data_IF_950746028208
#
_entry.id   IF_950746028208
#
_cell.length_a   1.000
_cell.length_b   1.000
_cell.length_c   1.000
_cell.angle_alpha   90.00
_cell.angle_beta   90.00
_cell.angle_gamma   90.00
#
_symmetry.space_group_name_H-M   'P 1'
#
loop_
_entity.id
_entity.type
_entity.pdbx_description
1 polymer ?
#
# COMPACT_ATOMS: atom_id res chain seq x y z
N UNK A 1 70.35 23.54 -6.82
CA UNK A 1 69.12 22.58 -7.07
C UNK A 1 67.61 23.22 -5.62
N UNK A 2 66.99 24.12 -6.69
CA UNK A 2 66.16 25.04 -5.79
C UNK A 2 65.33 23.81 -4.77
N UNK A 3 65.21 24.55 -3.47
CA UNK A 3 64.12 24.12 -2.83
C UNK A 3 63.11 25.35 -2.26
N UNK A 4 61.87 25.29 -2.85
CA UNK A 4 61.05 26.68 -2.69
C UNK A 4 59.86 26.34 -1.54
N UNK A 5 59.97 27.20 -0.82
CA UNK A 5 59.13 26.94 -0.18
C UNK A 5 57.24 26.45 -0.33
N UNK A 6 56.57 26.02 0.47
CA UNK A 6 55.02 26.06 0.71
C UNK A 6 54.47 26.04 1.85
N UNK A 7 54.06 27.11 2.04
CA UNK A 7 53.49 26.98 3.38
C UNK A 7 51.53 27.18 2.77
N UNK A 8 50.90 25.73 2.91
CA UNK A 8 49.79 25.65 2.94
C UNK A 8 48.62 25.85 4.33
N UNK A 9 48.21 26.52 4.37
CA UNK A 9 47.35 26.89 5.64
C UNK A 9 46.00 25.46 5.28
N UNK A 10 46.05 24.55 5.86
CA UNK A 10 45.00 23.68 5.98
C UNK A 10 43.79 24.77 7.27
N UNK A 11 43.16 25.62 6.36
CA UNK A 11 42.20 25.68 7.12
C UNK A 11 41.08 24.31 7.46
N UNK A 12 41.02 24.01 8.30
CA UNK A 12 40.28 22.79 9.39
C UNK A 12 38.86 22.43 7.95
N UNK A 13 39.54 21.40 7.51
CA UNK A 13 38.60 19.94 6.86
C UNK A 13 37.72 19.71 7.76
N UNK A 14 36.99 20.05 7.98
CA UNK A 14 35.30 19.54 8.49
C UNK A 14 35.99 18.06 8.12
N UNK A 15 35.89 17.27 8.44
CA UNK A 15 36.28 15.14 8.60
C UNK A 15 34.64 15.10 8.48
N UNK A 16 34.22 15.67 7.54
CA UNK A 16 32.55 14.54 8.22
C UNK A 16 32.85 13.02 7.62
N UNK A 17 32.43 12.14 8.75
CA UNK A 17 33.02 11.29 9.18
C UNK A 17 31.86 10.50 8.41
N UNK A 18 31.33 9.02 8.16
CA UNK A 18 30.81 8.49 7.63
C UNK A 18 28.77 9.15 7.50
N UNK A 19 28.55 9.54 7.06
CA UNK A 19 27.21 10.45 6.99
C UNK A 19 26.25 9.39 6.93
N UNK A 20 25.84 8.79 8.16
CA UNK A 20 24.86 7.90 8.58
C UNK A 20 23.95 8.47 7.58
N UNK A 21 23.68 7.67 6.83
CA UNK A 21 22.34 8.12 5.94
C UNK A 21 20.87 7.68 6.83
N UNK A 22 20.46 8.68 7.14
CA UNK A 22 19.44 9.28 7.58
C UNK A 22 18.14 8.54 7.17
N UNK A 23 18.34 8.05 5.84
CA UNK A 23 17.01 7.71 5.09
C UNK A 23 17.34 7.49 3.67
N UNK A 24 16.60 6.59 2.89
CA UNK A 24 16.93 5.82 1.97
C UNK A 24 17.25 7.37 0.75
N UNK A 25 17.98 6.87 -0.35
CA UNK A 25 17.67 7.90 -2.05
C UNK A 25 16.82 6.96 -2.90
N UNK A 26 16.76 7.85 -3.30
CA UNK A 26 15.90 6.96 -4.43
C UNK A 26 17.13 6.39 -5.16
N UNK A 27 16.71 5.19 -5.66
CA UNK A 27 17.63 4.75 -6.47
C UNK A 27 17.35 3.32 -7.48
N UNK A 28 17.35 2.97 -8.49
CA UNK A 28 17.22 1.80 -9.96
C UNK A 28 18.22 0.40 -9.61
N UNK A 29 19.04 0.29 -8.87
CA UNK A 29 20.09 -0.42 -8.99
C UNK A 29 19.71 -1.85 -8.15
N UNK A 30 18.94 -2.78 -8.41
CA UNK A 30 18.30 -3.77 -7.73
C UNK A 30 19.33 -4.36 -7.34
N UNK A 31 19.33 -5.05 -5.85
CA UNK A 31 20.03 -5.52 -4.70
C UNK A 31 19.13 -6.65 -4.33
N UNK A 32 19.34 -7.83 -3.80
CA UNK A 32 19.37 -8.75 -3.11
C UNK A 32 20.18 -9.23 -1.95
N UNK A 33 19.30 -8.95 -0.87
CA UNK A 33 20.11 -9.11 0.33
C UNK A 33 18.76 -9.86 1.60
N UNK A 34 19.70 -10.58 1.66
CA UNK A 34 19.31 -11.93 2.91
C UNK A 34 19.60 -10.87 4.21
N UNK A 35 18.77 -11.23 5.19
CA UNK A 35 18.81 -10.95 6.54
C UNK A 35 18.81 -12.09 7.59
N UNK A 36 19.06 -12.08 8.68
CA UNK A 36 19.56 -13.42 9.58
C UNK A 36 19.20 -12.76 10.49
N UNK A 37 18.15 -13.09 11.93
CA UNK A 37 18.05 -13.00 12.77
C UNK A 37 18.38 -14.08 14.14
N UNK A 38 19.79 -14.19 14.41
CA UNK A 38 20.43 -15.40 15.35
C UNK A 38 20.56 -14.45 16.84
N UNK A 39 19.56 -13.62 16.90
CA UNK A 39 18.99 -13.64 18.61
C UNK A 39 17.97 -14.25 19.16
N UNK A 40 17.54 -14.36 20.10
CA UNK A 40 16.02 -15.45 20.57
C UNK A 40 14.71 -14.76 20.44
N UNK A 41 15.14 -13.17 20.34
CA UNK A 41 14.07 -12.76 20.01
C UNK A 41 13.83 -12.43 18.38
N UNK A 42 12.49 -11.91 18.20
CA UNK A 42 12.25 -11.68 16.87
C UNK A 42 12.77 -10.47 16.98
N UNK A 43 13.02 -9.83 15.30
CA UNK A 43 13.55 -8.72 14.99
C UNK A 43 12.62 -8.42 13.85
N UNK A 44 12.29 -6.77 13.77
CA UNK A 44 11.91 -5.89 12.89
C UNK A 44 12.73 -5.53 11.71
N UNK A 45 12.14 -5.54 10.54
CA UNK A 45 13.00 -5.93 9.53
C UNK A 45 12.05 -4.04 8.88
N UNK A 46 12.90 -2.88 8.69
CA UNK A 46 12.18 -1.78 8.91
C UNK A 46 13.17 -0.76 7.94
N UNK A 47 12.52 -0.68 6.50
CA UNK A 47 13.28 0.25 5.43
C UNK A 47 12.84 1.63 5.90
N UNK A 48 14.36 2.65 6.36
CA UNK A 48 13.41 3.86 5.86
C UNK A 48 13.54 4.42 4.44
N UNK A 49 12.37 5.27 4.65
CA UNK A 49 11.85 5.40 3.84
C UNK A 49 12.80 7.17 2.90
N UNK A 50 12.31 7.36 1.76
CA UNK A 50 12.66 8.56 1.59
C UNK A 50 12.91 9.96 1.93
N UNK A 51 11.91 10.39 3.46
CA UNK A 51 11.74 11.25 3.75
C UNK A 51 12.20 10.62 5.86
N UNK A 52 12.74 9.79 5.55
CA UNK A 52 13.40 8.97 6.95
C UNK A 52 12.27 8.88 8.01
N UNK A 53 11.25 7.97 7.38
CA UNK A 53 10.35 7.60 8.49
C UNK A 53 10.69 6.23 8.09
N UNK A 54 10.65 5.13 9.32
CA UNK A 54 10.67 3.69 9.65
C UNK A 54 9.69 3.18 9.10
N UNK A 55 9.40 2.17 7.99
CA UNK A 55 8.43 1.56 7.34
C UNK A 55 8.93 -0.15 7.85
N UNK A 56 8.05 -0.75 8.44
CA UNK A 56 8.60 -2.06 8.32
C UNK A 56 8.22 -2.74 7.49
N UNK A 57 9.02 -3.60 7.29
CA UNK A 57 8.81 -4.78 5.80
C UNK A 57 8.38 -6.53 6.57
N UNK A 58 8.90 -6.55 7.19
CA UNK A 58 8.77 -8.14 8.19
C UNK A 58 9.07 -8.19 9.25
N UNK A 59 9.21 -9.27 9.98
CA UNK A 59 9.00 -9.80 10.55
C UNK A 59 10.06 -10.79 11.22
N UNK A 60 11.26 -11.06 11.37
CA UNK A 60 12.19 -12.10 11.72
C UNK A 60 12.14 -12.66 12.82
N UNK A 61 11.77 -13.85 12.71
CA UNK A 61 11.75 -15.11 14.06
C UNK A 61 13.18 -15.19 14.55
N UNK A 62 13.44 -15.60 15.66
CA UNK A 62 14.57 -16.49 15.99
C UNK A 62 14.92 -17.43 15.21
N UNK A 63 16.12 -17.30 15.26
CA UNK A 63 16.97 -18.06 13.70
C UNK A 63 16.73 -18.30 12.32
N UNK A 64 15.33 -17.09 12.21
CA UNK A 64 15.21 -16.99 10.79
C UNK A 64 15.85 -16.04 9.59
N UNK A 65 15.89 -16.91 8.17
CA UNK A 65 16.23 -15.93 7.40
C UNK A 65 15.30 -15.57 6.63
N UNK A 66 15.43 -14.49 6.08
CA UNK A 66 14.70 -14.00 5.06
C UNK A 66 15.57 -13.51 3.71
N UNK A 67 15.48 -13.50 2.40
CA UNK A 67 15.89 -12.59 1.21
C UNK A 67 14.94 -12.07 0.83
N UNK A 68 15.21 -10.54 0.88
CA UNK A 68 13.90 -9.81 0.23
C UNK A 68 15.17 -9.15 -1.19
N UNK A 69 14.24 -8.32 -1.80
CA UNK A 69 14.79 -7.44 -3.26
C UNK A 69 14.78 -5.64 -2.64
N UNK A 70 15.80 -5.31 -2.36
CA UNK A 70 16.11 -3.96 -2.07
C UNK A 70 16.92 -3.39 -2.98
N UNK A 71 17.18 -1.96 -3.07
CA UNK A 71 17.91 -1.20 -4.02
C UNK A 71 19.42 -0.41 -3.24
N UNK A 72 20.46 -0.01 -3.69
CA UNK A 72 21.24 0.67 -3.67
C UNK A 72 21.00 1.72 -3.08
N UNK A 73 21.82 1.90 -1.85
CA UNK A 73 21.88 3.38 -0.23
C UNK A 73 20.69 2.94 -0.08
N UNK A 74 19.63 1.96 -0.17
CA UNK A 74 18.60 2.10 0.64
C UNK A 74 19.38 1.41 2.19
N UNK A 75 18.26 2.41 3.35
CA UNK A 75 19.27 2.19 4.55
C UNK A 75 17.77 1.05 5.59
N UNK A 76 18.51 0.65 5.97
CA UNK A 76 17.59 -0.47 6.81
C UNK A 76 17.73 -0.78 8.63
N UNK A 77 16.70 -0.06 9.37
CA UNK A 77 16.82 -0.42 10.96
C UNK A 77 16.16 -1.52 11.21
N UNK A 78 17.13 -2.70 12.39
CA UNK A 78 16.60 -3.73 12.57
C UNK A 78 16.28 -3.68 13.80
N UNK A 79 15.20 -3.99 14.12
CA UNK A 79 15.07 -3.55 15.73
C UNK A 79 14.21 -4.49 16.74
N UNK A 80 14.48 -4.74 17.27
CA UNK A 80 13.54 -5.95 18.57
C UNK A 80 12.38 -5.62 18.86
N UNK A 81 11.49 -6.80 18.24
CA UNK A 81 10.43 -6.11 18.40
C UNK A 81 10.15 -6.44 20.46
N UNK A 82 10.46 -6.81 20.67
CA UNK A 82 10.65 -6.64 21.94
C UNK A 82 10.31 -5.40 22.98
N UNK A 83 11.05 -4.49 22.52
CA UNK A 83 11.01 -3.32 23.07
C UNK A 83 11.03 -1.99 22.71
N UNK A 84 11.50 -2.32 21.20
CA UNK A 84 11.63 -1.39 19.59
C UNK A 84 13.05 -0.77 19.63
N UNK A 85 14.17 -1.19 20.84
CA UNK A 85 15.72 -1.18 20.60
C UNK A 85 16.14 -1.25 19.69
N UNK A 86 16.39 -0.24 18.64
CA UNK A 86 17.59 -0.46 17.56
C UNK A 86 18.84 -1.40 17.53
N UNK A 87 18.88 -2.96 16.81
CA UNK A 87 19.96 -3.05 17.09
C UNK A 87 20.53 -3.15 16.09
N UNK A 88 20.47 -2.72 14.77
CA UNK A 88 21.09 -2.74 13.92
C UNK A 88 20.94 -1.59 12.56
N UNK A 89 21.40 -0.53 12.44
CA UNK A 89 21.22 0.09 10.72
C UNK A 89 22.09 -0.17 9.69
N UNK A 90 21.71 -0.92 8.64
CA UNK A 90 22.41 -1.32 7.70
C UNK A 90 21.95 -0.46 6.32
N UNK A 91 23.23 -0.45 5.24
CA UNK A 91 22.35 0.29 3.73
C UNK A 91 22.80 -0.60 2.66
N UNK A 92 22.41 -0.91 1.89
CA UNK A 92 22.46 -1.60 0.76
C UNK A 92 23.50 -0.95 0.05
N UNK A 93 24.43 -1.69 -0.23
CA UNK A 93 25.57 -1.88 -1.13
C UNK A 93 25.59 -1.91 -2.41
N UNK A 94 25.62 -1.45 -3.45
CA UNK A 94 25.72 -1.64 -5.05
C UNK A 94 26.21 -3.51 -5.21
N UNK A 95 27.70 -2.96 -4.27
CA UNK A 95 28.73 -4.61 -4.45
C UNK A 95 28.38 -5.66 -3.87
N UNK A 96 27.75 -5.45 -2.93
CA UNK A 96 27.37 -7.01 -1.89
C UNK A 96 26.40 -7.86 -2.32
N UNK A 97 26.29 -8.84 -2.16
CA UNK A 97 25.41 -9.90 -2.48
C UNK A 97 26.06 -10.87 -1.24
N UNK A 98 25.03 -10.74 -0.11
CA UNK A 98 25.12 -11.78 1.04
C UNK A 98 24.46 -11.41 2.52
N UNK A 99 24.88 -12.43 3.22
CA UNK A 99 24.15 -12.75 4.99
C UNK A 99 24.09 -11.10 5.59
N UNK A 100 23.15 -10.28 5.53
CA UNK A 100 23.34 -9.52 7.03
C UNK A 100 22.66 -10.15 8.01
N UNK A 101 23.84 -9.98 9.73
CA UNK A 101 23.14 -10.76 10.77
C UNK A 101 23.01 -9.71 11.69
N UNK A 102 21.99 -9.45 11.78
CA UNK A 102 21.30 -8.62 13.40
C UNK A 102 22.43 -8.12 14.16
N UNK A 103 23.64 -9.07 14.79
CA UNK A 103 24.09 -8.73 15.80
C UNK A 103 25.00 -7.95 15.94
N UNK A 104 24.68 -6.75 16.90
CA UNK A 104 25.86 -5.86 17.17
C UNK A 104 25.55 -6.11 19.13
N UNK A 105 26.81 -6.62 19.76
CA UNK A 105 26.74 -6.62 20.96
C UNK A 105 26.18 -7.23 22.26
N UNK A 106 26.28 -8.55 22.45
CA UNK A 106 26.46 -9.81 23.28
C UNK A 106 25.04 -9.27 24.27
N UNK A 107 23.69 -10.14 24.63
CA UNK A 107 22.66 -9.78 25.91
C UNK A 107 22.65 -12.06 25.65
N UNK A 108 23.15 -12.33 27.23
CA UNK A 108 22.87 -13.73 27.38
C UNK A 108 21.54 -14.45 27.39
N UNK A 109 21.33 -15.87 28.14
CA UNK A 109 20.31 -16.75 27.53
C UNK A 109 19.49 -16.51 28.85
N UNK A 110 18.33 -17.27 28.85
CA UNK A 110 17.23 -17.21 29.34
C UNK A 110 16.95 -18.03 30.89
N UNK A 111 16.77 -17.29 31.62
CA UNK A 111 15.61 -18.56 32.74
C UNK A 111 14.25 -18.39 32.50
N UNK A 112 13.39 -19.88 32.81
CA UNK A 112 12.51 -20.38 32.49
C UNK A 112 11.85 -20.22 33.79
N UNK A 113 10.26 -20.75 34.21
CA UNK A 113 8.92 -20.05 34.43
C UNK A 113 8.47 -19.77 35.79
N UNK A 114 7.25 -19.44 36.78
CA UNK A 114 6.04 -19.68 36.11
C UNK A 114 5.28 -18.84 37.73
N UNK A 115 3.60 -18.57 38.04
CA UNK A 115 3.23 -18.14 37.01
C UNK A 115 2.35 -17.44 38.13
N UNK A 116 1.19 -16.09 37.16
CA UNK A 116 -0.28 -15.52 37.64
C UNK A 116 -1.01 -14.90 36.47
N UNK A 117 -1.83 -15.72 36.45
CA UNK A 117 -3.02 -14.69 35.86
C UNK A 117 -3.48 -13.53 36.16
N UNK A 118 -3.53 -12.59 34.99
CA UNK A 118 -5.21 -11.79 34.53
C UNK A 118 -5.55 -11.77 33.39
N UNK A 119 -7.12 -12.15 32.92
CA UNK A 119 -7.06 -12.44 31.03
C UNK A 119 -7.41 -11.17 31.06
N UNK A 120 -6.88 -10.61 30.14
CA UNK A 120 -7.22 -10.06 28.38
C UNK A 120 -6.62 -11.08 27.38
N UNK A 121 -7.30 -11.18 26.62
CA UNK A 121 -6.96 -12.14 25.34
C UNK A 121 -6.32 -10.54 24.65
N UNK A 122 -4.82 -10.85 25.03
CA UNK A 122 -4.07 -9.65 23.86
C UNK A 122 -4.70 -9.50 22.08
N UNK A 123 -5.41 -8.31 22.12
CA UNK A 123 -6.14 -8.39 20.47
C UNK A 123 -4.84 -9.11 19.92
N UNK A 124 -5.10 -9.94 18.97
CA UNK A 124 -4.57 -9.97 18.07
C UNK A 124 -3.55 -9.17 16.88
N UNK A 125 -2.32 -8.76 16.53
CA UNK A 125 -2.19 -8.08 15.69
C UNK A 125 -3.10 -8.54 14.50
N UNK A 126 -3.31 -7.21 13.25
CA UNK A 126 -3.54 -7.64 11.93
C UNK A 126 -3.19 -8.59 10.85
N UNK A 127 -3.43 -9.41 10.80
CA UNK A 127 -2.72 -10.33 10.11
C UNK A 127 -2.30 -9.67 8.59
N UNK A 128 -2.43 -8.65 8.00
CA UNK A 128 -1.61 -7.85 6.90
C UNK A 128 -1.45 -6.78 7.59
N UNK A 129 0.03 -5.96 6.49
CA UNK A 129 0.60 -4.83 6.83
C UNK A 129 -0.57 -3.09 6.23
N UNK A 130 -1.40 -3.59 5.10
CA UNK A 130 -2.05 -3.15 4.53
C UNK A 130 -1.77 -2.48 3.02
N UNK A 131 -2.29 -1.57 2.66
CA UNK A 131 -1.81 -0.50 0.96
C UNK A 131 -2.47 -1.21 0.14
N UNK A 132 -3.45 -2.05 -0.17
CA UNK A 132 -3.43 -3.25 -1.26
C UNK A 132 -2.60 -4.46 -1.51
N UNK A 133 -2.14 -5.41 -2.12
CA UNK A 133 -1.33 -6.17 -2.27
C UNK A 133 -1.45 -7.51 -1.28
N UNK A 134 -2.38 -7.61 -0.66
CA UNK A 134 -2.65 -8.73 0.39
C UNK A 134 -3.25 -9.73 -0.01
N UNK A 135 -3.92 -9.77 -1.26
CA UNK A 135 -4.68 -10.60 -2.22
C UNK A 135 -4.81 -10.30 -3.89
N UNK A 136 -3.65 -10.40 -4.38
CA UNK A 136 -3.56 -10.51 -6.27
C UNK A 136 -4.65 -10.89 -6.59
N UNK A 137 -5.01 -12.12 -6.12
CA UNK A 137 -6.11 -13.12 -6.84
C UNK A 137 -7.55 -12.63 -6.99
N UNK A 138 -7.80 -11.59 -6.05
CA UNK A 138 -9.37 -11.31 -5.71
C UNK A 138 -10.33 -11.02 -7.01
N UNK A 139 -9.50 -9.74 -7.54
CA UNK A 139 -10.22 -9.54 -8.92
C UNK A 139 -8.86 -9.37 -9.51
N UNK A 140 -8.80 -10.25 -10.97
CA UNK A 140 -8.17 -9.90 -11.78
C UNK A 140 -8.26 -9.11 -13.36
N UNK A 141 -7.03 -9.16 -14.24
CA UNK A 141 -7.35 -8.49 -15.60
C UNK A 141 -8.26 -9.23 -16.34
N UNK A 142 -8.66 -10.67 -16.17
CA UNK A 142 -9.41 -11.76 -16.73
C UNK A 142 -10.98 -11.82 -16.29
N UNK A 143 -11.15 -10.90 -15.02
CA UNK A 143 -12.46 -11.20 -14.56
C UNK A 143 -13.25 -10.30 -15.40
N UNK A 144 -14.96 -10.48 -15.78
CA UNK A 144 -15.99 -10.04 -16.95
C UNK A 144 -16.18 -9.03 -16.49
N UNK A 145 -16.05 -7.95 -17.29
CA UNK A 145 -16.47 -6.90 -17.29
C UNK A 145 -17.74 -6.12 -17.57
N UNK A 146 -18.48 -5.44 -16.50
CA UNK A 146 -19.79 -4.98 -16.62
C UNK A 146 -19.66 -3.64 -18.09
N UNK A 147 -19.31 -3.03 -18.22
CA UNK A 147 -18.95 -2.08 -19.30
C UNK A 147 -19.25 -2.56 -20.37
N UNK A 148 -20.95 -1.97 -20.86
CA UNK A 148 -20.92 -2.19 -21.93
C UNK A 148 -20.33 -1.36 -23.26
N UNK A 149 -20.17 -0.25 -22.90
CA UNK A 149 -19.53 0.51 -24.11
C UNK A 149 -18.75 2.10 -23.55
N UNK A 150 -18.34 2.90 -24.04
CA UNK A 150 -18.22 4.33 -24.36
C UNK A 150 -18.23 5.31 -25.10
N UNK A 151 -18.95 6.18 -24.82
CA UNK A 151 -19.18 7.15 -25.85
C UNK A 151 -18.39 8.44 -25.45
N UNK A 152 -18.11 9.47 -26.52
CA UNK A 152 -17.11 10.10 -26.40
C UNK A 152 -18.18 11.59 -26.32
N UNK A 153 -18.03 12.13 -25.40
CA UNK A 153 -18.56 13.90 -24.90
C UNK A 153 -18.33 14.58 -25.33
N UNK A 154 -16.90 15.08 -25.29
CA UNK A 154 -16.68 15.74 -26.37
C UNK A 154 -14.95 16.74 -25.29
N UNK A 155 -14.58 17.32 -25.46
CA UNK A 155 -13.92 18.25 -24.60
C UNK A 155 -14.91 19.38 -23.84
N UNK A 156 -14.49 19.45 -22.19
CA UNK A 156 -15.32 19.93 -21.29
C UNK A 156 -13.85 20.74 -20.11
N UNK A 157 -14.48 21.84 -19.65
CA UNK A 157 -14.07 22.46 -18.61
C UNK A 157 -14.33 21.95 -17.44
N UNK A 158 -13.19 20.92 -16.30
CA UNK A 158 -13.96 20.33 -15.36
C UNK A 158 -12.74 20.76 -14.21
N UNK A 159 -13.68 21.16 -13.52
CA UNK A 159 -12.82 20.99 -11.58
C UNK A 159 -12.86 19.99 -11.15
N UNK A 160 -11.38 19.79 -11.16
CA UNK A 160 -10.40 18.18 -10.99
C UNK A 160 -9.93 18.38 -10.25
N UNK A 161 -9.11 17.59 -8.97
CA UNK A 161 -7.91 17.23 -8.30
C UNK A 161 -7.07 16.62 -8.93
N UNK A 162 -5.81 17.31 -9.00
CA UNK A 162 -4.41 16.73 -9.58
C UNK A 162 -3.39 16.73 -8.50
N UNK A 163 -2.96 15.59 -7.98
CA UNK A 163 -1.93 15.13 -6.89
C UNK A 163 -0.37 15.45 -7.18
N UNK A 164 -0.48 15.59 -8.71
CA UNK A 164 1.07 16.35 -8.84
C UNK A 164 0.94 17.77 -7.80
N UNK A 165 -0.02 18.79 -7.93
CA UNK A 165 0.09 20.02 -7.58
C UNK A 165 -0.57 19.90 -6.45
N UNK A 166 -1.38 19.21 -5.81
CA UNK A 166 -2.00 19.06 -4.38
C UNK A 166 -3.01 20.03 -4.82
N UNK A 167 -3.99 20.86 -5.40
CA UNK A 167 -5.33 21.16 -5.90
C UNK A 167 -5.95 20.74 -6.84
N UNK A 168 -7.42 21.46 -6.79
CA UNK A 168 -8.61 21.01 -7.81
C UNK A 168 -8.45 22.36 -8.48
N UNK A 169 -8.24 22.54 -10.12
CA UNK A 169 -7.95 23.47 -10.72
C UNK A 169 -9.38 23.02 -12.13
N UNK A 170 -9.34 24.08 -12.57
CA UNK A 170 -10.37 23.92 -13.61
C UNK A 170 -9.81 23.55 -15.15
N UNK A 171 -9.91 22.31 -15.18
CA UNK A 171 -9.07 21.53 -16.58
C UNK A 171 -9.76 21.44 -18.01
N UNK A 172 -9.04 21.74 -18.72
CA UNK A 172 -10.03 20.81 -19.88
C UNK A 172 -9.47 19.15 -20.06
N UNK A 173 -10.59 19.01 -20.07
CA UNK A 173 -10.71 17.42 -20.47
C UNK A 173 -11.66 16.71 -21.25
N UNK A 174 -11.15 15.41 -21.60
CA UNK A 174 -11.74 14.69 -22.80
C UNK A 174 -12.85 13.70 -22.07
N UNK A 175 -13.91 13.94 -21.90
CA UNK A 175 -15.05 13.20 -21.79
C UNK A 175 -15.58 12.40 -22.28
N UNK A 176 -15.45 10.95 -21.44
CA UNK A 176 -16.29 10.07 -22.11
C UNK A 176 -17.29 9.72 -21.11
N UNK A 177 -18.01 9.19 -21.53
CA UNK A 177 -19.65 8.15 -21.01
C UNK A 177 -19.51 6.51 -21.07
N UNK A 178 -19.11 6.19 -19.64
CA UNK A 178 -19.30 4.32 -19.76
C UNK A 178 -20.19 4.23 -19.28
N UNK A 179 -20.93 3.33 -19.78
CA UNK A 179 -22.33 2.79 -19.50
C UNK A 179 -22.09 1.39 -19.45
N UNK A 180 -22.48 0.88 -18.10
CA UNK A 180 -22.83 -0.42 -17.41
C UNK A 180 -23.59 -1.23 -17.39
N UNK A 181 -24.03 -2.76 -17.51
CA UNK A 181 -25.08 -3.06 -17.46
C UNK A 181 -25.79 -2.68 -16.31
N UNK A 182 -25.12 -2.77 -15.18
CA UNK A 182 -25.78 -3.20 -13.56
C UNK A 182 -25.54 -2.22 -12.80
N UNK A 183 -25.04 -0.83 -13.23
CA UNK A 183 -24.80 0.27 -12.24
C UNK A 183 -25.24 1.60 -13.65
N UNK A 184 -25.47 2.80 -12.46
CA UNK A 184 -25.48 4.02 -13.51
C UNK A 184 -24.03 3.97 -14.20
N UNK A 185 -24.21 5.13 -14.90
CA UNK A 185 -23.11 5.31 -16.61
C UNK A 185 -22.43 6.16 -15.56
N UNK A 186 -20.75 6.51 -15.70
CA UNK A 186 -19.29 7.07 -15.10
C UNK A 186 -18.83 8.15 -16.28
N UNK A 187 -19.03 8.95 -15.85
CA UNK A 187 -17.88 10.39 -16.62
C UNK A 187 -16.18 10.12 -16.62
N UNK A 188 -15.81 9.51 -17.30
CA UNK A 188 -14.58 8.98 -17.58
C UNK A 188 -13.76 10.22 -18.15
N UNK A 189 -13.53 11.19 -17.25
CA UNK A 189 -12.53 12.41 -17.22
C UNK A 189 -11.01 12.59 -17.86
N UNK A 190 -11.04 12.22 -19.14
CA UNK A 190 -9.02 12.53 -19.34
C UNK A 190 -8.47 13.58 -19.50
N UNK A 191 -7.63 14.04 -18.86
CA UNK A 191 -6.98 15.13 -19.11
C UNK A 191 -6.72 15.19 -20.08
N UNK A 192 -6.24 16.54 -21.07
CA UNK A 192 -6.15 17.16 -22.29
C UNK A 192 -4.40 16.78 -22.51
N UNK A 193 -3.95 16.94 -21.19
CA UNK A 193 -2.72 16.53 -21.83
C UNK A 193 -2.43 14.94 -22.48
N UNK A 194 -3.24 14.68 -22.61
CA UNK A 194 -3.23 13.27 -23.66
C UNK A 194 -3.54 13.48 -24.80
N UNK A 195 -3.03 13.49 -26.13
CA UNK A 195 -3.16 13.34 -27.34
C UNK A 195 -4.71 12.37 -27.51
N UNK A 196 -5.46 12.54 -28.33
CA UNK A 196 -7.00 12.17 -27.88
C UNK A 196 -7.39 10.35 -28.49
N UNK A 197 -6.92 9.86 -29.09
CA UNK A 197 -6.36 8.39 -29.26
C UNK A 197 -6.09 7.81 -28.30
N UNK A 198 -5.00 8.83 -27.52
CA UNK A 198 -4.55 8.33 -26.04
C UNK A 198 -5.48 8.25 -25.08
N UNK A 199 -6.05 9.36 -24.83
CA UNK A 199 -7.37 9.59 -24.16
C UNK A 199 -8.01 8.43 -23.79
N UNK A 200 -8.33 8.20 -25.38
CA UNK A 200 -9.42 7.32 -25.72
C UNK A 200 -9.57 5.53 -25.12
N UNK A 201 -7.85 5.27 -25.32
CA UNK A 201 -7.58 4.27 -24.72
C UNK A 201 -7.59 3.92 -23.20
N UNK A 202 -6.82 5.20 -22.43
CA UNK A 202 -6.79 5.70 -21.12
C UNK A 202 -8.32 5.30 -20.14
N UNK A 203 -9.19 5.87 -21.35
CA UNK A 203 -10.65 6.10 -20.81
C UNK A 203 -11.52 4.73 -21.03
N UNK A 204 -11.15 3.90 -22.35
CA UNK A 204 -11.60 2.38 -22.56
C UNK A 204 -10.82 1.28 -21.37
N UNK A 205 -9.59 1.63 -21.19
CA UNK A 205 -8.67 0.70 -20.03
C UNK A 205 -9.59 1.22 -18.44
N UNK A 206 -9.57 1.90 -18.28
CA UNK A 206 -9.92 2.15 -16.43
C UNK A 206 -11.64 2.08 -16.92
N UNK A 207 -12.09 2.38 -17.54
CA UNK A 207 -13.64 2.08 -17.72
C UNK A 207 -14.16 0.40 -17.65
N UNK A 208 -12.93 -0.35 -18.28
CA UNK A 208 -13.46 -1.87 -17.98
C UNK A 208 -12.50 -2.42 -16.91
N UNK A 209 -11.86 -1.75 -15.73
CA UNK A 209 -11.19 -2.10 -14.90
C UNK A 209 -12.47 -1.85 -13.62
N UNK A 210 -12.82 -0.53 -13.90
CA UNK A 210 -13.75 -0.23 -12.99
C UNK A 210 -15.54 -1.11 -13.16
N UNK A 211 -15.67 -1.77 -14.22
CA UNK A 211 -16.47 -2.45 -14.59
C UNK A 211 -16.66 -4.03 -14.48
N UNK A 212 -15.04 -4.32 -14.23
CA UNK A 212 -14.93 -5.60 -13.11
C UNK A 212 -15.76 -5.45 -11.86
N UNK A 213 -15.38 -4.12 -10.98
CA UNK A 213 -15.89 -4.51 -9.90
C UNK A 213 -17.65 -5.26 -9.97
N UNK A 214 -17.66 -5.48 -8.41
CA UNK A 214 -19.26 -5.72 -8.49
C UNK A 214 -19.76 -4.61 -8.44
N UNK A 215 -21.28 -4.53 -8.64
CA UNK A 215 -21.94 -3.28 -8.54
C UNK A 215 -21.93 -2.39 -7.37
N UNK A 216 -22.21 -3.03 -6.10
CA UNK A 216 -22.23 -2.28 -4.97
C UNK A 216 -21.08 -0.97 -5.24
N UNK A 217 -19.79 -1.24 -5.75
CA UNK A 217 -18.41 -0.76 -5.99
C UNK A 217 -19.04 0.45 -6.56
N UNK A 218 -19.55 0.71 -7.60
CA UNK A 218 -20.35 1.19 -8.44
C UNK A 218 -21.09 2.37 -8.51
N UNK A 219 -22.20 1.78 -7.21
CA UNK A 219 -23.50 2.96 -7.03
C UNK A 219 -23.27 4.29 -6.68
N UNK A 220 -21.89 4.70 -6.17
CA UNK A 220 -21.96 6.19 -5.95
C UNK A 220 -20.98 6.73 -7.24
N UNK A 221 -20.21 6.20 -7.96
CA UNK A 221 -19.47 6.63 -8.40
C UNK A 221 -19.59 7.36 -9.71
N UNK A 222 -19.73 8.63 -10.22
CA UNK A 222 -20.29 9.04 -10.86
C UNK A 222 -18.86 9.54 -12.00
N UNK A 223 -18.20 9.69 -11.44
CA UNK A 223 -16.97 10.22 -12.75
C UNK A 223 -15.62 9.63 -12.09
N UNK A 224 -14.03 9.04 -13.23
CA UNK A 224 -12.92 8.91 -13.15
C UNK A 224 -12.37 10.53 -13.47
N UNK A 225 -11.58 10.29 -12.69
CA UNK A 225 -10.41 11.90 -13.46
C UNK A 225 -8.73 11.06 -13.37
N UNK A 226 -8.51 11.16 -14.94
CA UNK A 226 -7.04 10.73 -14.88
C UNK A 226 -6.34 12.10 -15.84
N UNK A 227 -4.93 11.76 -14.89
CA UNK A 227 -3.77 12.23 -15.07
C UNK A 227 -2.79 11.45 -15.87
N UNK A 228 -1.77 12.37 -16.29
CA UNK A 228 -0.46 11.48 -16.19
C UNK A 228 0.43 11.85 -14.99
N UNK A 229 1.58 10.65 -15.10
CA UNK A 229 2.06 11.02 -13.66
C UNK A 229 2.50 9.73 -12.77
N UNK A 230 2.72 9.79 -11.77
CA UNK A 230 3.21 8.81 -10.83
C UNK A 230 2.67 9.47 -9.74
N UNK A 231 2.04 9.38 -9.27
CA UNK A 231 0.63 9.76 -8.23
C UNK A 231 0.18 8.82 -7.66
N UNK A 232 -0.41 8.53 -6.47
CA UNK A 232 -1.30 7.43 -5.64
C UNK A 232 -2.55 7.65 -6.43
N UNK A 233 -3.73 6.31 -6.67
CA UNK A 233 -4.92 6.38 -6.97
C UNK A 233 -5.50 7.51 -5.96
N UNK A 234 -6.96 7.95 -5.90
CA UNK A 234 -7.31 8.23 -4.55
C UNK A 234 -8.93 8.16 -4.98
N UNK A 235 -9.73 7.51 -3.68
CA UNK A 235 -11.30 7.45 -4.15
C UNK A 235 -12.04 8.22 -2.97
N UNK A 236 -13.13 8.67 -3.32
CA UNK A 236 -14.06 9.51 -2.63
C UNK A 236 -14.66 10.86 -3.24
N UNK A 237 -15.54 11.39 -2.81
CA UNK A 237 -16.38 12.68 -3.16
C UNK A 237 -17.18 12.03 -4.83
N UNK A 238 -17.04 10.75 -5.04
CA UNK A 238 -18.12 10.06 -6.31
C UNK A 238 -16.98 9.92 -7.28
N UNK A 239 -15.97 10.05 -7.03
CA UNK A 239 -14.57 10.19 -8.00
C UNK A 239 -13.57 9.24 -7.39
N UNK A 240 -12.78 8.35 -8.98
CA UNK A 240 -11.73 7.58 -8.50
C UNK A 240 -10.81 8.52 -9.11
N UNK A 241 -9.54 9.36 -8.68
CA UNK A 241 -8.24 9.88 -9.12
C UNK A 241 -7.43 8.65 -9.34
N UNK A 242 -6.82 8.28 -10.55
CA UNK A 242 -6.13 7.99 -11.39
C UNK A 242 -4.76 8.56 -12.09
N UNK A 243 -3.84 8.66 -11.25
CA UNK A 243 -2.38 8.71 -12.44
C UNK A 243 -1.62 7.82 -13.40
N UNK A 244 -1.50 7.88 -14.77
CA UNK A 244 -1.01 6.69 -15.75
C UNK A 244 -0.12 5.71 -14.85
N UNK A 245 0.99 6.50 -14.42
CA UNK A 245 2.45 6.05 -14.23
C UNK A 245 2.57 5.06 -13.67
N UNK A 246 1.67 5.49 -12.35
CA UNK A 246 1.25 5.04 -11.23
C UNK A 246 0.51 3.54 -11.43
N UNK A 247 -0.68 3.85 -12.25
CA UNK A 247 -1.88 2.58 -12.59
C UNK A 247 -1.10 1.33 -13.58
N UNK A 248 0.14 1.88 -14.48
CA UNK A 248 0.96 0.88 -14.87
C UNK A 248 1.92 0.38 -14.13
N UNK A 249 2.26 1.26 -13.28
CA UNK A 249 3.09 -0.13 -11.76
C UNK A 249 2.05 -1.06 -11.01
N UNK A 250 0.99 -0.80 -10.85
CA UNK A 250 -0.09 -1.32 -10.33
C UNK A 250 -0.59 -2.60 -11.45
N UNK A 251 -0.80 -2.55 -12.79
CA UNK A 251 -0.65 -3.43 -13.91
C UNK A 251 0.21 -4.87 -13.49
N UNK A 252 1.75 -3.73 -13.57
CA UNK A 252 2.88 -4.38 -13.38
C UNK A 252 3.37 -5.29 -12.63
N UNK A 253 2.59 -5.28 -11.85
CA UNK A 253 2.83 -5.40 -10.01
C UNK A 253 1.02 -6.66 -9.93
N UNK A 254 0.53 -6.52 -10.98
CA UNK A 254 -0.98 -7.34 -10.49
C UNK A 254 -1.91 -6.57 -9.78
N UNK A 255 -2.46 -6.03 -9.55
CA UNK A 255 -2.92 -5.06 -8.26
C UNK A 255 -3.73 -4.15 -8.68
N UNK A 256 -3.78 -3.55 -9.90
CA UNK A 256 -4.57 -2.86 -10.50
C UNK A 256 -6.03 -2.89 -9.98
N UNK A 257 -6.48 -4.05 -10.10
CA UNK A 257 -8.26 -4.21 -9.95
C UNK A 257 -8.21 -3.72 -8.40
N UNK A 258 -7.27 -4.62 -7.44
CA UNK A 258 -7.21 -4.38 -6.02
C UNK A 258 -7.07 -2.91 -6.06
N UNK A 259 -6.72 -2.33 -5.98
CA UNK A 259 -6.44 -1.11 -6.31
C UNK A 259 -7.79 -0.27 -6.52
N UNK A 260 -8.35 -0.36 -7.42
CA UNK A 260 -9.35 0.01 -7.93
C UNK A 260 -10.65 -0.21 -7.27
N UNK A 261 -10.53 -1.53 -6.46
CA UNK A 261 -11.50 -1.96 -5.76
C UNK A 261 -11.56 -1.10 -4.05
N UNK A 262 -10.25 -0.94 -3.50
CA UNK A 262 -10.16 0.02 -2.62
C UNK A 262 -10.35 1.77 -2.88
N UNK A 263 -10.26 2.09 -3.89
CA UNK A 263 -10.90 3.80 -3.95
C UNK A 263 -11.91 3.89 -4.31
N UNK A 264 -12.41 2.30 -5.14
CA UNK A 264 -14.22 2.50 -5.05
C UNK A 264 -14.80 2.12 -4.00
N UNK A 265 -14.42 1.25 -2.94
CA UNK A 265 -14.94 1.55 -1.45
C UNK A 265 -15.05 2.69 -1.00
N UNK A 266 -14.02 3.39 -0.95
CA UNK A 266 -14.06 4.94 -0.34
C UNK A 266 -15.21 5.33 -1.19
N UNK A 267 -15.01 5.23 -2.35
CA UNK A 267 -16.45 6.24 -3.02
C UNK A 267 -17.51 5.76 -3.01
N UNK A 268 -17.81 4.51 -2.99
CA UNK A 268 -19.40 3.62 -2.87
C UNK A 268 -19.97 3.65 -1.31
N UNK A 269 -18.75 3.15 -0.58
CA UNK A 269 -19.16 2.42 0.97
C UNK A 269 -19.08 3.50 1.92
N UNK A 270 -18.03 4.25 2.05
CA UNK A 270 -17.71 4.78 3.15
C UNK A 270 -18.78 5.44 3.90
N UNK A 271 -19.35 6.73 3.24
CA UNK A 271 -20.83 7.40 3.61
C UNK A 271 -21.80 6.53 4.25
N UNK A 272 -21.58 5.03 3.63
CA UNK A 272 -22.92 4.69 4.36
C UNK A 272 -22.88 3.28 5.27
N UNK A 273 -21.10 2.83 5.48
CA UNK A 273 -21.02 2.11 6.82
C UNK A 273 -20.38 2.91 7.51
N UNK A 274 -19.23 3.39 7.77
CA UNK A 274 -18.98 4.38 8.76
C UNK A 274 -20.29 4.57 9.51
N UNK A 275 -21.38 5.21 9.33
CA UNK A 275 -22.35 5.90 10.63
C UNK A 275 -22.81 4.92 10.83
N UNK A 276 -23.24 3.42 10.58
CA UNK A 276 -23.76 2.58 10.97
C UNK A 276 -23.36 2.20 12.68
N UNK A 277 -24.48 2.32 13.26
CA UNK A 277 -23.61 1.55 14.63
C UNK A 277 -23.60 0.16 14.48
N UNK A 278 -24.11 -0.35 13.78
CA UNK A 278 -23.37 -1.88 13.58
C UNK A 278 -22.25 -2.05 12.94
N UNK A 279 -21.37 -1.36 11.98
CA UNK A 279 -19.80 -1.23 11.58
C UNK A 279 -19.28 -1.05 13.23
N UNK A 280 -19.62 -0.25 13.80
CA UNK A 280 -18.84 0.29 14.80
C UNK A 280 -18.76 -0.69 16.12
N UNK A 281 -19.83 -0.88 16.17
CA UNK A 281 -20.10 -2.59 16.95
C UNK A 281 -19.11 -3.65 16.66
N UNK A 282 -18.72 -4.09 14.96
CA UNK A 282 -17.83 -4.93 14.50
C UNK A 282 -16.65 -4.67 14.76
N UNK A 283 -16.40 -3.31 14.64
CA UNK A 283 -15.14 -2.74 14.90
C UNK A 283 -14.61 -3.29 16.63
N UNK A 284 -15.13 -3.07 17.03
CA UNK A 284 -15.11 -3.43 18.81
C UNK A 284 -14.99 -4.90 19.32
N UNK A 285 -15.77 -5.86 18.81
CA UNK A 285 -16.41 -7.00 18.69
C UNK A 285 -15.53 -7.74 17.86
N UNK A 286 -14.48 -7.50 16.76
CA UNK A 286 -13.67 -8.15 16.27
C UNK A 286 -12.57 -8.05 16.96
N UNK A 287 -11.56 -9.21 16.56
CA UNK A 287 -10.39 -9.55 17.44
C UNK A 287 -9.32 -8.78 17.00
N UNK A 288 -8.97 -8.33 15.84
CA UNK A 288 -8.57 -7.43 15.37
C UNK A 288 -9.05 -6.74 14.40
N UNK A 289 -8.54 -5.52 13.60
CA UNK A 289 -8.80 -4.98 12.12
C UNK A 289 -8.19 -5.85 11.32
N UNK A 290 -8.48 -5.73 9.73
CA UNK A 290 -7.83 -6.23 8.70
C UNK A 290 -6.16 -6.42 8.52
N UNK A 291 -5.94 -5.06 8.92
CA UNK A 291 -4.45 -4.36 8.55
C UNK A 291 -4.37 -3.66 10.03
N UNK A 292 -3.09 -3.18 9.63
CA UNK A 292 -2.29 -2.45 10.10
C UNK A 292 -2.72 -0.86 10.20
N UNK A 293 -3.13 -0.64 8.86
CA UNK A 293 -3.47 0.16 8.04
C UNK A 293 -4.48 0.69 8.37
N UNK A 294 -5.83 -0.32 8.74
CA UNK A 294 -7.12 -0.08 8.54
C UNK A 294 -7.12 0.00 10.50
N UNK A 295 -6.36 -0.95 11.31
CA UNK A 295 -6.44 -0.08 12.68
C UNK A 295 -6.10 0.79 12.59
N UNK A 296 -4.99 1.69 12.55
CA UNK A 296 -4.42 3.19 12.15
C UNK A 296 -5.63 4.32 12.01
N UNK A 297 -6.00 3.41 10.81
CA UNK A 297 -7.18 4.58 10.42
C UNK A 297 -8.90 4.34 10.41
N UNK A 298 -9.08 3.70 11.50
CA UNK A 298 -10.64 2.46 11.72
C UNK A 298 -11.93 3.47 10.98
N UNK A 299 -11.78 4.93 10.92
CA UNK A 299 -13.12 5.36 10.30
C UNK A 299 -12.61 5.74 9.03
N UNK A 300 -11.61 5.98 8.40
CA UNK A 300 -10.98 6.13 7.30
C UNK A 300 -10.85 5.21 6.34
N UNK A 301 -9.91 3.97 6.75
CA UNK A 301 -9.40 3.09 5.29
C UNK A 301 -9.89 1.65 5.91
N UNK A 302 -10.46 0.94 6.80
CA UNK A 302 -11.08 -0.16 7.54
C UNK A 302 -11.93 -0.59 6.64
N UNK A 303 -12.74 -0.01 5.81
CA UNK A 303 -13.79 -0.28 5.12
C UNK A 303 -13.14 -0.73 3.75
N UNK A 304 -12.14 0.65 3.35
CA UNK A 304 -11.63 -0.13 2.33
C UNK A 304 -10.54 -0.73 1.93
N UNK A 305 -10.27 -1.43 2.78
CA UNK A 305 -8.84 -2.01 3.23
C UNK A 305 -9.58 -3.67 3.81
N UNK A 306 -10.77 -3.63 4.49
CA UNK A 306 -11.17 -5.05 4.58
C UNK A 306 -12.48 -5.25 3.47
N UNK A 307 -12.70 -4.58 2.71
CA UNK A 307 -13.76 -4.94 1.65
C UNK A 307 -13.61 -5.57 0.39
N UNK A 308 -12.36 -5.88 -0.02
CA UNK A 308 -11.49 -6.40 -0.95
C UNK A 308 -11.29 -7.38 -0.72
N UNK A 309 -11.26 -7.90 0.19
CA UNK A 309 -10.73 -9.08 1.03
C UNK A 309 -11.99 -10.03 1.65
N UNK A 310 -12.65 -9.24 1.99
CA UNK A 310 -14.29 -9.83 2.15
C UNK A 310 -14.92 -9.99 0.82
N UNK A 311 -14.60 -9.69 0.36
CA UNK A 311 -15.20 -9.89 -1.64
C UNK A 311 -14.33 -11.18 -2.06
N UNK A 312 -13.61 -11.48 -2.12
CA UNK A 312 -12.63 -12.50 -2.30
C UNK A 312 -13.25 -13.76 -1.63
N UNK A 313 -13.44 -13.34 0.20
CA UNK A 313 -13.67 -14.76 0.75
C UNK A 313 -14.93 -15.20 0.50
N UNK A 314 -15.65 -14.36 -0.33
CA UNK A 314 -17.17 -14.34 0.10
C UNK A 314 -17.22 -15.00 -1.81
N UNK A 315 -16.43 -14.53 -2.57
CA UNK A 315 -17.25 -14.83 -3.89
C UNK A 315 -16.14 -15.53 -4.84
N UNK A 316 -15.02 -15.63 -4.46
CA UNK A 316 -13.79 -16.28 -4.93
C UNK A 316 -13.09 -16.81 -4.01
N UNK A 317 -13.74 -18.14 -2.88
CA UNK A 317 -12.64 -18.23 -2.13
C UNK A 317 -11.35 -19.54 -2.75
N UNK A 318 -11.77 -20.24 -3.68
CA UNK A 318 -10.65 -20.20 -4.78
C UNK A 318 -9.37 -20.04 -5.07
N UNK A 319 -9.62 -18.25 -5.10
CA UNK A 319 -8.79 -17.78 -6.07
C UNK A 319 -7.42 -17.20 -4.30
N UNK A 320 -8.34 -17.49 -3.16
CA UNK A 320 -7.18 -17.33 -1.76
C UNK A 320 -6.70 -18.70 -1.49
N UNK A 321 -5.81 -18.42 -0.69
CA UNK A 321 -4.76 -19.38 0.02
C UNK A 321 -5.97 -19.65 1.08
N UNK A 322 -5.84 -20.72 1.72
CA UNK A 322 -6.31 -21.34 2.78
C UNK A 322 -6.35 -20.76 3.95
N UNK A 323 -5.13 -20.30 4.22
CA UNK A 323 -4.33 -19.24 5.21
C UNK A 323 -4.73 -18.09 5.11
N UNK A 324 -5.09 -17.27 4.10
CA UNK A 324 -5.41 -15.92 4.09
C UNK A 324 -6.81 -16.04 4.70
N UNK A 325 -7.61 -16.67 3.92
CA UNK A 325 -9.31 -17.09 4.23
C UNK A 325 -9.25 -16.96 5.54
N UNK A 326 -8.64 -18.32 6.13
CA UNK A 326 -8.57 -18.15 7.92
C UNK A 326 -8.38 -17.09 8.80
N UNK A 327 -7.00 -16.29 8.24
CA UNK A 327 -6.61 -15.34 8.72
C UNK A 327 -7.54 -14.01 8.42
N UNK A 328 -8.08 -14.03 7.12
CA UNK A 328 -9.68 -12.77 7.32
C UNK A 328 -10.47 -13.22 8.28
N UNK A 329 -11.22 -14.17 7.94
CA UNK A 329 -12.20 -15.05 9.33
C UNK A 329 -11.70 -14.60 10.65
N UNK A 330 -10.71 -15.18 10.94
CA UNK A 330 -10.15 -14.79 12.68
C UNK A 330 -9.98 -13.40 13.11
N UNK A 331 -9.85 -12.15 11.99
CA UNK A 331 -9.49 -11.20 12.38
C UNK A 331 -10.89 -10.16 12.35
N UNK A 332 -11.71 -10.64 11.83
CA UNK A 332 -12.78 -9.29 10.99
C UNK A 332 -14.08 -10.02 10.97
N UNK A 333 -14.62 -10.78 11.85
CA UNK A 333 -15.67 -11.80 12.04
C UNK A 333 -17.05 -11.11 12.01
N UNK A 334 -16.84 -10.16 12.48
CA UNK A 334 -18.20 -9.34 12.70
C UNK A 334 -18.34 -8.26 11.16
N UNK A 335 -17.37 -7.47 10.83
CA UNK A 335 -17.16 -7.19 10.21
C UNK A 335 -17.62 -7.24 8.28
N UNK A 336 -17.20 -8.98 8.33
CA UNK A 336 -17.91 -9.64 7.75
C UNK A 336 -19.18 -9.70 7.49
N UNK A 337 -19.86 -10.04 8.46
CA UNK A 337 -20.97 -9.93 9.27
C UNK A 337 -22.54 -8.42 8.48
N UNK A 338 -21.38 -7.61 8.69
CA UNK A 338 -21.99 -5.95 8.17
C UNK A 338 -21.92 -6.35 6.86
N UNK A 339 -20.65 -6.61 6.19
CA UNK A 339 -20.75 -6.75 4.92
C UNK A 339 -21.91 -7.47 3.99
N UNK A 340 -22.19 -8.99 4.54
CA UNK A 340 -22.83 -9.89 4.31
C UNK A 340 -24.75 -9.17 4.39
N UNK A 341 -24.62 -8.16 4.78
CA UNK A 341 -26.08 -7.40 4.73
C UNK A 341 -25.98 -6.99 3.99
N UNK A 342 -25.09 -6.06 2.93
CA UNK A 342 -25.19 -5.32 2.24
C UNK A 342 -25.54 -5.60 0.72
#
# INVERSE_FOLDING_TARGET
>A
MVWLRAVILLVGLVICGPVWAERSPASSVAVTVEFENPTADPVALLWVDFNGKEVQYATLAAGQRQTLKSYAGHVWHLRSVRDGTLLRTYVVDEDQSGPVTVAGKTVRPAPTPTPVQQSSSPRRHPPFSGQVFVASGVLTEDDPSALQGLSYSGREERTVFDRRTGRSDRLLMQVFRAEFRDSGPVDVQVNSEFPPSEARAQAEHYARVVGQLPALLRRDLTSLTIHRGNELFGGGSHNILIHTEQGEDYQRRGVLEEAMCHEAAHTSLDSHIYPLPAWRAAQQADPTAISDYAAEHPDREDVAESFCLYYGLRFHPERLDVDVRESIEAAIPNRIRVFDGL
#
